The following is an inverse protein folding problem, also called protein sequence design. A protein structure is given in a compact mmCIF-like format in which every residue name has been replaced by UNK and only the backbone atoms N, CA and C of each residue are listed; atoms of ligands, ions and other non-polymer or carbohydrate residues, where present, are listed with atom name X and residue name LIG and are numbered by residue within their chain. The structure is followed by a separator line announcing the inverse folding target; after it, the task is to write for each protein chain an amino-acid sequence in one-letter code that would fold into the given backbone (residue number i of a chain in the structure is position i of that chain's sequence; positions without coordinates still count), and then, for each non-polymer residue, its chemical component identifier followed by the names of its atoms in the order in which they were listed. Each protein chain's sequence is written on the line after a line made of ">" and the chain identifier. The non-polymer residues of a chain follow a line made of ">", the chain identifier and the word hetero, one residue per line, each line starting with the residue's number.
data_IF_554326381283
#
_entry.id   IF_554326381283
#
_cell.length_a   1.000
_cell.length_b   1.000
_cell.length_c   1.000
_cell.angle_alpha   90.00
_cell.angle_beta   90.00
_cell.angle_gamma   90.00
#
_symmetry.space_group_name_H-M   'P 1'
#
loop_
_entity.id
_entity.type
_entity.pdbx_description
1 polymer ?
#
# COMPACT_ATOMS: atom_id res chain seq x y z
N UNK A 1 -5.74 -17.48 3.22
CA UNK A 1 -5.64 -16.67 2.70
C UNK A 1 -3.87 -16.80 2.19
N UNK A 2 -3.19 -17.22 2.89
CA UNK A 2 -1.40 -17.58 2.43
C UNK A 2 -1.53 -18.67 2.29
N UNK A 3 -2.21 -20.21 2.21
CA UNK A 3 -2.12 -21.19 1.76
C UNK A 3 -2.48 -20.77 -0.05
N UNK A 4 -3.68 -20.44 0.13
CA UNK A 4 -4.30 -19.98 -1.26
C UNK A 4 -3.14 -19.02 -2.16
N UNK A 5 -2.66 -17.87 -1.63
CA UNK A 5 -1.10 -17.62 -2.67
C UNK A 5 -0.19 -18.25 -2.70
N UNK A 6 0.56 -18.93 -1.82
CA UNK A 6 1.15 -20.41 -1.99
C UNK A 6 0.72 -21.49 -3.56
N UNK A 7 -0.63 -21.24 -3.72
CA UNK A 7 -1.10 -22.09 -5.09
C UNK A 7 -1.13 -21.84 -5.85
N UNK A 8 -1.27 -20.22 -5.81
CA UNK A 8 -1.00 -19.16 -7.10
C UNK A 8 -0.02 -19.65 -8.45
N UNK A 9 1.32 -20.70 -7.99
CA UNK A 9 1.78 -20.88 -9.49
C UNK A 9 1.49 -21.79 -10.22
N UNK A 10 0.53 -22.89 -9.39
CA UNK A 10 -0.19 -23.79 -10.28
C UNK A 10 -1.16 -23.25 -10.78
N UNK A 11 -1.95 -21.92 -10.44
CA UNK A 11 -3.08 -22.11 -11.43
C UNK A 11 -3.03 -21.46 -12.76
N UNK A 12 -4.10 -21.56 -13.65
CA UNK A 12 -4.43 -21.05 -15.01
C UNK A 12 -5.08 -19.59 -15.05
N UNK A 13 -4.78 -18.62 -15.39
CA UNK A 13 -5.05 -17.49 -15.23
C UNK A 13 -6.07 -17.50 -16.50
N UNK A 14 -7.57 -17.00 -16.38
CA UNK A 14 -8.76 -16.79 -17.03
C UNK A 14 -7.60 -16.07 -18.47
N UNK A 15 -9.43 -16.49 -19.11
CA UNK A 15 -8.91 -16.12 -20.57
C UNK A 15 -9.81 -14.44 -20.78
N UNK A 16 -8.82 -13.38 -20.01
CA UNK A 16 -9.60 -12.51 -19.67
C UNK A 16 -8.81 -11.20 -20.62
N UNK A 17 -7.95 -11.39 -21.92
CA UNK A 17 -7.34 -10.75 -22.84
C UNK A 17 -6.27 -10.12 -22.23
N UNK A 18 -5.73 -10.14 -20.91
CA UNK A 18 -4.72 -9.57 -19.92
C UNK A 18 -3.10 -10.06 -20.08
N UNK A 19 -2.21 -10.22 -19.57
CA UNK A 19 -0.97 -10.62 -19.70
C UNK A 19 -1.37 -11.73 -19.47
N UNK A 20 -0.26 -12.81 -20.46
CA UNK A 20 -0.63 -14.14 -20.06
C UNK A 20 -1.65 -15.34 -20.03
N UNK A 21 -2.91 -14.34 -20.51
CA UNK A 21 -4.36 -15.09 -20.54
C UNK A 21 -4.08 -16.42 -20.76
N UNK A 22 -5.26 -17.32 -20.19
CA UNK A 22 -4.93 -18.77 -20.24
C UNK A 22 -3.34 -19.53 -20.23
N UNK A 23 -2.74 -18.57 -19.65
CA UNK A 23 -1.66 -19.86 -19.26
C UNK A 23 -1.86 -19.51 -17.69
N UNK A 24 -0.62 -20.77 -17.59
CA UNK A 24 -0.15 -20.95 -16.02
C UNK A 24 0.68 -19.44 -15.56
N UNK A 25 0.68 -19.32 -14.00
CA UNK A 25 0.78 -18.21 -13.81
C UNK A 25 2.87 -18.84 -13.55
N UNK A 26 2.82 -20.09 -13.14
CA UNK A 26 4.53 -20.56 -13.29
C UNK A 26 5.44 -19.97 -11.97
N UNK A 27 5.29 -18.57 -11.77
CA UNK A 27 6.51 -17.94 -10.41
C UNK A 27 5.84 -16.44 -10.21
N UNK A 28 6.22 -16.19 -8.54
CA UNK A 28 5.98 -15.00 -8.09
C UNK A 28 7.00 -14.42 -7.49
N UNK A 29 7.38 -13.12 -8.52
CA UNK A 29 8.64 -12.62 -7.88
C UNK A 29 8.36 -11.56 -6.77
N UNK A 30 7.47 -11.02 -6.55
CA UNK A 30 7.02 -9.65 -5.48
C UNK A 30 6.24 -10.28 -4.93
N UNK A 31 5.72 -10.17 -3.46
CA UNK A 31 4.41 -10.08 -2.84
C UNK A 31 4.56 -8.31 -1.83
N UNK A 32 3.71 -7.69 -2.37
CA UNK A 32 3.93 -6.65 -1.69
C UNK A 32 2.52 -6.59 -0.67
N UNK A 33 2.99 -5.67 0.23
CA UNK A 33 2.16 -4.97 1.23
C UNK A 33 1.83 -3.78 1.64
N UNK A 34 0.52 -3.41 1.09
CA UNK A 34 0.34 -1.83 0.93
C UNK A 34 -0.10 -1.52 2.56
N UNK A 35 0.57 -1.82 3.59
CA UNK A 35 0.48 -0.90 4.47
C UNK A 35 -0.32 -1.83 5.69
N UNK A 36 -0.82 -1.29 7.08
CA UNK A 36 -1.49 -1.92 8.05
C UNK A 36 -0.59 -3.22 8.40
N UNK A 37 0.24 -3.55 8.23
CA UNK A 37 0.89 -4.74 8.68
C UNK A 37 0.70 -4.95 10.32
N UNK A 38 1.25 -4.05 11.18
CA UNK A 38 0.41 -4.47 12.62
C UNK A 38 -0.59 -4.00 12.56
N UNK A 39 -1.17 -4.53 12.74
CA UNK A 39 -2.84 -3.61 12.50
C UNK A 39 -3.49 -3.33 13.80
N UNK A 40 -3.62 -4.03 15.21
CA UNK A 40 -3.43 -3.61 16.00
C UNK A 40 -2.63 -3.19 17.18
N UNK A 41 -2.39 -1.99 17.64
CA UNK A 41 -1.70 -1.94 18.67
C UNK A 41 -2.01 -1.18 19.91
N UNK A 42 -3.53 -1.38 20.14
CA UNK A 42 -3.79 -0.70 20.87
C UNK A 42 -4.36 -1.98 22.04
N UNK A 43 -3.71 -1.90 23.75
CA UNK A 43 -4.01 -2.88 24.59
C UNK A 43 -5.96 -2.39 25.30
N UNK A 44 -6.34 -3.69 25.25
CA UNK A 44 -6.09 -4.58 25.38
C UNK A 44 -6.33 -5.76 24.03
N UNK A 45 -6.29 -5.16 22.64
CA UNK A 45 -6.98 -5.90 21.96
C UNK A 45 -5.37 -6.83 21.75
N UNK A 46 -4.59 -5.75 20.83
CA UNK A 46 -3.76 -6.66 20.26
C UNK A 46 -2.49 -5.54 20.17
N UNK A 47 -1.02 -6.27 20.63
CA UNK A 47 -0.03 -5.09 21.04
C UNK A 47 0.69 -5.01 19.57
N UNK A 48 1.53 -4.03 19.11
CA UNK A 48 2.08 -3.93 18.08
C UNK A 48 3.58 -5.61 17.39
N UNK A 49 3.63 -5.54 18.75
CA UNK A 49 4.55 -6.78 18.92
C UNK A 49 4.04 -7.91 18.54
N UNK A 50 3.01 -8.17 18.77
CA UNK A 50 1.83 -9.63 18.50
C UNK A 50 1.64 -9.95 17.30
N UNK A 51 1.20 -8.16 17.12
CA UNK A 51 0.81 -7.85 15.49
C UNK A 51 1.72 -8.61 14.54
N UNK A 52 2.82 -7.90 14.92
CA UNK A 52 4.16 -8.03 14.33
C UNK A 52 4.70 -9.76 14.12
N UNK A 53 4.67 -10.53 15.13
CA UNK A 53 4.73 -12.02 15.10
C UNK A 53 3.81 -12.66 14.58
N UNK A 54 2.71 -11.76 14.48
CA UNK A 54 1.48 -12.78 13.63
C UNK A 54 1.93 -12.87 11.84
N UNK A 55 2.44 -11.64 11.69
CA UNK A 55 2.62 -10.69 10.43
C UNK A 55 4.07 -12.12 9.68
N UNK A 56 4.87 -12.22 10.70
CA UNK A 56 5.85 -12.75 10.60
C UNK A 56 5.60 -14.08 10.27
N UNK A 57 5.06 -14.79 11.38
CA UNK A 57 4.64 -15.85 11.33
C UNK A 57 3.93 -16.47 9.58
N UNK A 58 2.84 -15.32 9.24
CA UNK A 58 1.90 -15.41 8.12
C UNK A 58 3.03 -14.77 6.95
N UNK A 59 3.18 -14.03 6.82
CA UNK A 59 4.47 -13.72 5.56
C UNK A 59 5.81 -14.28 5.76
N UNK A 60 6.62 -14.08 6.60
CA UNK A 60 7.85 -14.37 6.36
C UNK A 60 8.30 -16.08 6.41
N UNK A 61 7.59 -16.55 7.46
CA UNK A 61 7.33 -17.82 7.36
C UNK A 61 6.62 -18.73 6.53
N UNK A 62 5.74 -18.53 6.34
CA UNK A 62 4.89 -19.08 5.65
C UNK A 62 4.27 -18.72 3.90
N UNK A 63 4.92 -18.04 3.35
CA UNK A 63 4.98 -17.81 2.01
C UNK A 63 5.91 -18.47 1.30
N UNK A 64 5.68 -19.35 0.75
CA UNK A 64 6.80 -20.37 -0.05
C UNK A 64 7.11 -20.16 -1.36
N UNK A 65 6.65 -19.18 -1.87
CA UNK A 65 6.60 -18.22 -3.43
C UNK A 65 7.92 -18.63 -3.81
N UNK A 66 8.22 -18.84 -5.20
CA UNK A 66 9.25 -18.84 -5.80
C UNK A 66 9.24 -17.54 -7.03
N UNK A 67 10.27 -16.93 -7.37
CA UNK A 67 10.68 -16.05 -8.21
C UNK A 67 11.52 -16.61 -10.08
N UNK A 68 11.18 -16.08 -10.55
CA UNK A 68 11.52 -16.46 -12.18
C UNK A 68 12.53 -17.34 -12.12
N UNK A 69 13.71 -16.70 -11.15
CA UNK A 69 14.80 -17.15 -11.01
C UNK A 69 15.17 -18.22 -9.78
N UNK A 70 14.11 -18.85 -9.27
CA UNK A 70 14.21 -19.72 -8.46
C UNK A 70 14.47 -19.23 -6.83
N UNK A 71 14.54 -18.22 -6.58
CA UNK A 71 14.74 -17.43 -5.27
C UNK A 71 13.28 -17.26 -5.16
N UNK A 72 13.40 -17.31 -3.35
CA UNK A 72 12.11 -17.30 -2.62
C UNK A 72 11.51 -15.49 -3.47
N UNK A 73 10.27 -15.30 -3.57
CA UNK A 73 9.48 -14.44 -3.65
C UNK A 73 10.21 -13.25 -2.71
N UNK A 74 10.46 -11.47 -3.25
CA UNK A 74 10.39 -10.67 -2.56
C UNK A 74 9.15 -10.50 -1.83
N UNK A 75 9.40 -9.84 -0.15
CA UNK A 75 8.80 -8.93 0.08
C UNK A 75 8.93 -7.79 0.17
N UNK A 76 7.93 -7.38 -0.10
CA UNK A 76 7.99 -5.63 -0.50
C UNK A 76 6.80 -4.93 0.80
N UNK A 77 7.29 -4.13 1.40
CA UNK A 77 6.22 -3.39 2.00
C UNK A 77 6.50 -1.99 2.62
N UNK A 78 4.70 -1.50 2.22
CA UNK A 78 4.84 -0.14 1.98
C UNK A 78 3.95 0.24 3.95
N UNK A 79 4.70 1.06 4.80
CA UNK A 79 3.88 1.17 6.05
C UNK A 79 2.25 1.87 5.88
N UNK A 80 1.51 1.80 6.90
CA UNK A 80 -0.06 2.13 6.75
C UNK A 80 0.04 3.38 8.49
N UNK A 81 -0.95 3.50 8.34
CA UNK A 81 -1.12 4.21 9.84
C UNK A 81 -1.31 4.10 10.85
N UNK A 82 -1.71 2.37 10.93
CA UNK A 82 -1.70 1.59 12.18
C UNK A 82 -0.07 0.94 12.21
N UNK A 83 0.82 1.21 11.52
CA UNK A 83 1.99 0.87 11.36
C UNK A 83 2.57 2.04 12.54
N UNK A 84 2.63 3.08 12.33
CA UNK A 84 3.03 4.54 12.57
C UNK A 84 2.47 4.53 14.18
N UNK A 85 1.38 4.56 14.52
CA UNK A 85 0.62 5.21 15.90
C UNK A 85 -0.15 3.84 16.55
N UNK A 86 -0.07 4.12 17.86
CA UNK A 86 -1.15 3.26 18.18
C UNK A 86 -2.86 4.35 18.63
N UNK A 87 -2.86 4.93 17.83
CA UNK A 87 -4.11 5.94 18.15
C UNK A 87 -5.01 5.20 17.18
N UNK A 88 -5.13 4.08 17.31
CA UNK A 88 -6.35 3.23 16.67
C UNK A 88 -7.39 2.85 17.31
N UNK A 89 -8.00 3.59 18.09
CA UNK A 89 -9.44 2.96 18.32
C UNK A 89 -10.56 3.91 19.07
N UNK A 90 -10.88 3.78 17.54
CA UNK A 90 -12.65 4.50 17.95
C UNK A 90 -13.16 2.95 18.66
N UNK A 91 -13.85 3.29 19.82
CA UNK A 91 -14.51 4.97 20.18
C UNK A 91 -13.85 5.54 21.15
N UNK A 92 -12.52 4.97 21.20
CA UNK A 92 -12.34 5.55 23.01
C UNK A 92 -11.27 6.69 22.96
N UNK A 93 -11.69 7.95 23.91
CA UNK A 93 -10.31 8.58 24.47
C UNK A 93 -8.88 8.33 24.01
N UNK A 94 -7.86 7.97 23.16
CA UNK A 94 -7.14 7.76 23.27
C UNK A 94 -5.88 9.88 22.85
N UNK A 95 -4.85 9.21 23.72
CA UNK A 95 -3.61 10.08 23.38
C UNK A 95 -3.17 9.46 22.19
N UNK A 96 -3.12 10.10 21.14
CA UNK A 96 -2.36 9.86 19.86
C UNK A 96 -0.55 9.58 20.41
N UNK A 97 -0.47 8.52 20.66
CA UNK A 97 0.82 8.52 20.71
C UNK A 97 1.65 7.67 19.65
N UNK A 98 2.60 7.66 18.86
CA UNK A 98 3.83 6.93 18.63
C UNK A 98 3.96 5.68 18.98
N UNK A 99 3.84 4.15 18.49
CA UNK A 99 4.83 3.50 19.03
C UNK A 99 5.10 2.69 17.48
N UNK A 100 6.98 2.47 17.78
CA UNK A 100 7.79 2.84 17.15
C UNK A 100 8.27 1.15 16.42
N UNK A 101 7.42 0.43 17.15
CA UNK A 101 7.53 -0.75 17.07
C UNK A 101 7.38 -1.46 16.01
N UNK A 102 6.60 -1.63 14.90
CA UNK A 102 5.79 -1.80 13.56
C UNK A 102 7.09 -1.40 12.53
N UNK A 103 7.01 0.20 12.77
CA UNK A 103 8.16 0.96 11.69
C UNK A 103 9.06 0.53 11.72
N UNK A 104 10.09 0.59 13.55
CA UNK A 104 11.28 -0.36 12.97
C UNK A 104 11.56 -1.72 12.42
N UNK A 105 10.80 -2.11 12.49
CA UNK A 105 10.75 -3.82 12.05
C UNK A 105 10.89 -3.67 10.92
N UNK A 106 9.60 -2.78 9.89
CA UNK A 106 9.30 -2.35 8.81
C UNK A 106 10.65 -1.67 8.15
N UNK A 107 11.17 -0.79 8.56
CA UNK A 107 12.63 -0.11 8.09
C UNK A 107 13.62 -1.07 8.18
N UNK A 108 13.55 -1.91 9.09
CA UNK A 108 14.62 -2.81 9.45
C UNK A 108 14.96 -3.52 8.16
N UNK A 109 13.77 -4.22 8.07
CA UNK A 109 13.30 -5.01 7.26
C UNK A 109 13.76 -4.74 5.24
N UNK A 110 13.07 -3.29 4.99
CA UNK A 110 13.54 -2.82 3.86
C UNK A 110 14.42 -1.77 3.54
N UNK A 111 14.94 -1.49 4.62
CA UNK A 111 15.99 -0.53 4.19
C UNK A 111 17.43 -1.04 4.39
N UNK A 112 17.82 -2.23 5.19
CA UNK A 112 18.87 -2.75 5.90
C UNK A 112 19.53 -2.03 6.17
N UNK A 113 20.14 -1.10 7.24
CA UNK A 113 20.73 -0.21 7.53
C UNK A 113 22.19 -1.06 8.09
N UNK A 114 23.13 -0.52 7.87
CA UNK A 114 24.63 -1.01 8.33
C UNK A 114 24.23 -1.84 10.09
N UNK A 115 23.38 -0.92 10.56
CA UNK A 115 23.12 -1.15 12.07
C UNK A 115 21.88 -1.19 12.21
N UNK A 116 21.09 -2.24 12.88
CA UNK A 116 19.40 -1.77 13.02
C UNK A 116 19.53 -1.25 13.82
N UNK A 117 18.12 -0.35 13.71
CA UNK A 117 17.22 0.46 14.91
C UNK A 117 16.46 -0.52 15.85
N UNK A 118 16.13 0.34 16.86
CA UNK A 118 15.64 -0.16 17.66
C UNK A 118 14.12 0.89 17.78
N UNK A 119 13.06 0.68 19.00
CA UNK A 119 12.42 1.71 19.49
C UNK A 119 13.31 2.66 20.11
N UNK A 120 14.18 2.56 20.88
CA UNK A 120 14.54 3.60 21.32
C UNK A 120 15.24 5.02 20.56
N UNK A 121 15.92 4.70 19.44
CA UNK A 121 16.74 5.20 18.71
C UNK A 121 16.21 5.52 17.07
N UNK A 122 14.93 5.18 17.34
CA UNK A 122 14.21 5.13 15.53
C UNK A 122 13.63 6.91 15.70
N UNK A 123 13.70 7.31 14.18
CA UNK A 123 12.69 8.92 14.36
C UNK A 123 12.24 8.88 13.32
N UNK A 124 10.90 9.07 13.55
CA UNK A 124 9.88 9.32 12.75
C UNK A 124 9.82 10.39 11.37
N UNK A 125 10.93 11.47 11.70
CA UNK A 125 11.29 12.42 10.73
C UNK A 125 12.06 11.90 9.87
N UNK A 126 12.95 11.43 10.24
CA UNK A 126 14.13 11.10 9.50
C UNK A 126 14.50 9.31 8.90
N UNK A 127 13.38 8.66 9.57
CA UNK A 127 13.59 7.27 9.53
C UNK A 127 12.64 6.97 8.88
N UNK A 128 12.14 7.35 7.38
CA UNK A 128 11.18 7.03 6.78
C UNK A 128 11.39 5.67 5.79
N UNK A 129 10.54 4.90 5.61
CA UNK A 129 9.98 3.99 4.83
C UNK A 129 10.03 4.02 2.85
N UNK A 130 11.04 4.68 2.55
CA UNK A 130 10.57 5.35 1.13
C UNK A 130 12.11 4.54 0.54
N UNK A 131 11.60 3.90 -0.60
CA UNK A 131 12.68 3.14 -1.30
C UNK A 131 12.36 2.56 -2.60
N UNK A 132 12.74 2.32 -3.74
CA UNK A 132 12.55 2.20 -5.08
C UNK A 132 13.31 0.93 -5.33
N UNK A 133 12.51 0.03 -6.32
CA UNK A 133 13.19 -0.90 -7.15
C UNK A 133 13.52 -0.74 -9.02
N UNK A 134 14.43 -0.95 -9.12
CA UNK A 134 14.31 -0.98 -10.89
C UNK A 134 13.98 -2.09 -11.39
N UNK A 135 13.27 -2.75 -11.91
CA UNK A 135 13.17 -4.04 -12.51
C UNK A 135 12.45 -4.20 -13.72
N UNK A 136 13.12 -4.75 -14.44
CA UNK A 136 12.82 -5.26 -16.18
C UNK A 136 12.68 -3.77 -16.97
N UNK A 137 13.20 -2.49 -16.49
CA UNK A 137 12.70 -1.41 -17.18
C UNK A 137 11.65 -0.52 -16.51
N UNK A 138 10.64 -1.09 -15.57
CA UNK A 138 10.04 -0.65 -14.65
C UNK A 138 10.62 -0.07 -13.13
N UNK A 139 10.10 1.09 -12.98
CA UNK A 139 10.33 1.40 -11.67
C UNK A 139 9.07 1.49 -10.58
N UNK A 140 9.50 0.77 -9.75
CA UNK A 140 8.33 0.45 -8.48
C UNK A 140 9.09 1.02 -7.06
N UNK A 141 8.23 2.40 -7.21
CA UNK A 141 8.30 3.20 -5.54
C UNK A 141 7.41 2.91 -4.60
N UNK A 142 7.97 2.50 -3.19
CA UNK A 142 7.15 2.32 -2.08
C UNK A 142 7.29 3.40 -0.93
N UNK A 143 6.32 4.19 -0.76
CA UNK A 143 5.84 5.53 0.21
C UNK A 143 5.60 5.46 1.34
N UNK A 144 6.01 5.93 2.07
CA UNK A 144 4.79 5.84 3.47
C UNK A 144 3.98 6.49 3.58
N UNK A 145 2.84 5.38 3.87
CA UNK A 145 1.60 5.89 4.27
C UNK A 145 1.12 6.86 2.81
N UNK A 146 1.20 8.34 3.06
CA UNK A 146 0.59 9.04 1.29
C UNK A 146 2.00 9.54 0.74
N UNK A 147 2.01 10.05 -0.36
CA UNK A 147 2.83 11.00 -1.31
C UNK A 147 2.39 12.30 -0.84
N UNK A 148 2.80 13.04 0.05
CA UNK A 148 2.51 14.45 0.97
C UNK A 148 3.81 14.95 0.39
N UNK A 149 4.16 16.14 0.68
CA UNK A 149 4.99 17.48 0.56
C UNK A 149 6.33 17.12 0.16
N UNK A 150 6.63 16.19 1.72
CA UNK A 150 8.03 15.72 2.22
C UNK A 150 8.11 14.43 0.88
N UNK A 151 7.49 13.74 1.27
CA UNK A 151 7.53 12.74 0.26
C UNK A 151 7.60 12.77 -1.34
N UNK A 152 6.79 14.04 -1.37
CA UNK A 152 6.71 14.56 -3.01
C UNK A 152 8.30 14.63 -3.06
N UNK A 153 9.25 14.97 -2.03
CA UNK A 153 10.47 15.53 -2.02
C UNK A 153 11.71 14.53 -2.11
N UNK A 154 11.64 13.06 -1.55
CA UNK A 154 12.03 12.10 -1.86
C UNK A 154 12.14 11.64 -3.60
N UNK A 155 10.60 11.84 -3.81
CA UNK A 155 10.24 11.19 -5.03
C UNK A 155 10.99 11.97 -6.24
N UNK A 156 11.48 13.13 -6.20
CA UNK A 156 11.71 14.13 -6.80
C UNK A 156 13.19 13.38 -7.29
N UNK A 157 13.73 13.26 -5.75
CA UNK A 157 14.83 12.98 -5.89
C UNK A 157 15.04 11.34 -6.70
N UNK A 158 14.05 10.51 -6.20
CA UNK A 158 13.92 9.21 -6.45
C UNK A 158 13.67 8.95 -7.99
N UNK A 159 13.14 9.56 -8.60
CA UNK A 159 12.99 10.14 -10.30
C UNK A 159 14.08 10.74 -11.33
N UNK A 160 15.21 10.94 -10.50
CA UNK A 160 16.55 11.80 -10.82
C UNK A 160 17.44 10.55 -11.22
N UNK A 161 16.54 9.25 -10.59
CA UNK A 161 17.77 8.34 -10.96
C UNK A 161 17.57 7.29 -12.07
N UNK A 162 16.31 8.17 -12.69
CA UNK A 162 15.52 7.09 -14.24
C UNK A 162 15.54 7.69 -15.24
N UNK A 163 15.33 7.35 -16.33
CA UNK A 163 14.97 8.52 -17.21
C UNK A 163 13.72 8.47 -17.28
N UNK A 164 12.85 9.74 -17.93
CA UNK A 164 11.35 10.05 -18.06
C UNK A 164 10.61 9.11 -18.84
N UNK A 165 11.39 8.45 -19.63
CA UNK A 165 10.79 7.69 -20.31
C UNK A 165 10.47 6.27 -19.53
N UNK A 166 10.97 5.67 -18.39
CA UNK A 166 10.99 5.26 -17.75
C UNK A 166 9.62 4.97 -16.74
N UNK A 167 8.73 3.63 -17.19
CA UNK A 167 7.39 4.13 -16.49
C UNK A 167 7.93 3.48 -14.87
N UNK A 168 6.74 4.28 -14.17
CA UNK A 168 6.65 4.14 -12.57
C UNK A 168 5.52 4.11 -12.09
N UNK A 169 5.79 2.76 -10.89
CA UNK A 169 4.09 2.26 -10.46
C UNK A 169 4.71 2.62 -8.77
N UNK A 170 3.43 3.40 -8.44
CA UNK A 170 3.63 3.92 -6.76
C UNK A 170 2.80 2.75 -6.42
N UNK A 171 3.38 2.26 -4.89
CA UNK A 171 2.98 1.72 -3.88
C UNK A 171 2.94 2.32 -2.53
N UNK A 172 1.84 2.39 -1.96
CA UNK A 172 1.61 3.18 -0.74
C UNK A 172 0.24 2.90 -0.03
N UNK A 173 0.23 3.17 1.31
CA UNK A 173 -1.38 2.57 1.96
C UNK A 173 -2.66 3.38 1.39
N UNK A 174 -2.61 5.02 1.48
CA UNK A 174 -3.61 5.73 1.14
C UNK A 174 -4.07 5.77 -0.41
N UNK A 175 -5.22 6.40 -0.19
CA UNK A 175 -5.78 6.33 -1.57
C UNK A 175 -4.98 7.92 -1.98
N UNK A 176 -5.48 7.91 -3.50
CA UNK A 176 -4.68 9.28 -4.18
C UNK A 176 -5.47 11.02 -3.46
N UNK A 177 -6.84 10.55 -3.55
CA UNK A 177 -8.20 11.20 -2.57
C UNK A 177 -7.17 11.57 -0.92
N UNK A 178 -5.96 11.01 -0.40
CA UNK A 178 -5.64 10.99 0.65
C UNK A 178 -7.01 11.37 1.69
N UNK A 179 -6.20 10.96 3.11
CA UNK A 179 -7.40 11.08 4.14
C UNK A 179 -6.52 12.04 5.46
N UNK A 180 -7.32 12.88 5.38
CA UNK A 180 -6.92 14.38 6.46
C UNK A 180 -6.29 14.00 7.64
N UNK A 181 -7.24 13.00 8.12
CA UNK A 181 -6.71 12.38 9.56
C UNK A 181 -4.99 11.84 9.59
N UNK A 182 -5.18 11.38 8.80
CA UNK A 182 -3.95 11.09 8.86
C UNK A 182 -2.46 11.67 8.96
N UNK A 183 -2.91 12.69 8.90
CA UNK A 183 -1.74 13.79 8.79
C UNK A 183 -2.12 15.02 10.29
N UNK A 184 -0.50 15.31 10.64
CA UNK A 184 -0.61 16.53 11.44
C UNK A 184 -0.50 17.20 11.34
N UNK A 185 -1.13 18.66 11.66
CA UNK A 185 -1.46 20.10 11.27
C UNK A 185 -0.86 20.79 12.65
N UNK A 186 0.24 21.14 12.93
CA UNK A 186 1.27 21.58 13.86
C UNK A 186 0.80 22.83 13.79
N UNK A 187 -0.23 23.73 13.19
CA UNK A 187 -0.51 24.88 13.24
C UNK A 187 -2.14 25.24 14.11
N UNK A 188 -2.11 26.34 14.65
CA UNK A 188 -3.36 26.50 15.42
C UNK A 188 -4.29 26.38 14.17
N UNK A 189 -5.69 26.64 14.33
CA UNK A 189 -6.49 25.90 15.59
C UNK A 189 -6.19 24.00 15.39
N UNK A 190 -5.43 23.75 14.16
CA UNK A 190 -5.68 22.23 14.02
C UNK A 190 -4.45 21.40 14.85
N UNK A 191 -3.77 22.07 15.89
CA UNK A 191 -2.92 20.87 16.43
C UNK A 191 -3.30 19.80 16.97
N UNK A 192 -2.89 18.68 16.63
CA UNK A 192 -3.14 17.26 17.02
C UNK A 192 -3.12 17.29 18.54
N UNK A 193 -4.98 16.88 18.79
CA UNK A 193 -5.65 16.88 19.80
C UNK A 193 -5.82 15.26 20.63
N UNK A 194 -6.51 15.20 21.58
CA UNK A 194 -7.21 13.78 22.00
C UNK A 194 -8.11 13.15 20.97
N UNK A 195 -9.27 14.66 20.33
CA UNK A 195 -10.15 14.48 19.78
C UNK A 195 -10.05 14.47 18.28
N UNK A 196 -8.96 14.67 17.59
CA UNK A 196 -9.06 14.51 16.54
C UNK A 196 -7.75 13.38 15.76
N UNK A 197 -7.16 12.77 17.15
CA UNK A 197 -6.90 10.87 16.72
C UNK A 197 -5.86 10.85 15.46
N UNK A 198 -5.13 11.98 15.25
CA UNK A 198 -4.25 11.29 14.08
C UNK A 198 -3.22 10.61 14.38
N UNK A 199 -3.06 9.75 13.06
CA UNK A 199 -2.32 8.46 13.07
C UNK A 199 -0.98 8.28 11.62
N UNK A 200 -0.83 10.02 11.73
CA UNK A 200 0.37 10.13 10.70
C UNK A 200 1.20 11.23 12.05
N UNK A 201 2.29 10.67 12.19
CA UNK A 201 3.41 11.48 12.69
C UNK A 201 4.80 12.46 12.40
N UNK A 202 4.20 11.87 10.91
CA UNK A 202 5.48 12.97 10.19
C UNK A 202 5.42 14.79 10.06
N UNK A 203 6.16 15.40 10.03
CA UNK A 203 5.82 17.14 10.26
C UNK A 203 5.86 16.95 9.17
N UNK A 204 4.54 17.14 8.51
CA UNK A 204 4.16 18.09 7.32
C UNK A 204 3.37 18.95 7.45
N UNK A 205 3.51 19.96 7.11
CA UNK A 205 2.84 22.04 7.45
C UNK A 205 1.69 21.52 6.61
N UNK A 206 0.30 20.83 7.17
CA UNK A 206 -0.78 20.67 6.59
C UNK A 206 -1.19 22.00 6.27
N UNK A 207 -1.51 22.35 4.91
CA UNK A 207 -1.26 23.90 4.72
C UNK A 207 -3.66 24.14 4.54
N UNK A 208 -4.17 22.63 5.04
CA UNK A 208 -5.21 23.49 5.01
C UNK A 208 -6.09 22.51 6.50
N UNK A 209 -7.08 23.51 6.36
CA UNK A 209 -7.91 23.42 8.07
C UNK A 209 -8.50 22.18 8.06
N UNK A 210 -8.69 21.63 9.35
CA UNK A 210 -9.31 20.19 9.58
C UNK A 210 -10.52 20.08 9.35
N UNK A 211 -11.21 21.41 8.86
CA UNK A 211 -12.72 21.23 8.12
C UNK A 211 -12.76 20.68 7.11
N UNK A 212 -11.89 20.11 6.62
CA UNK A 212 -11.74 19.08 5.28
C UNK A 212 -12.04 17.96 6.05
N UNK A 213 -11.67 17.73 7.12
CA UNK A 213 -11.80 16.07 7.30
C UNK A 213 -13.56 15.98 7.54
N UNK A 214 -14.49 16.89 7.69
CA UNK A 214 -15.34 16.71 8.12
C UNK A 214 -16.26 15.53 7.04
N UNK A 215 -16.12 15.86 6.03
CA UNK A 215 -16.32 14.61 4.92
C UNK A 215 -15.57 13.61 4.47
N UNK A 216 -15.10 13.00 5.22
CA UNK A 216 -14.41 12.23 4.50
C UNK A 216 -13.16 12.98 3.46
N UNK A 217 -13.15 13.90 3.83
CA UNK A 217 -12.29 14.66 2.71
C UNK A 217 -11.02 14.71 2.66
N UNK A 218 -10.63 14.33 1.71
CA UNK A 218 -9.61 14.72 0.88
C UNK A 218 -8.89 16.09 0.82
N UNK A 219 -7.74 16.39 1.59
CA UNK A 219 -7.18 17.68 1.88
C UNK A 219 -7.18 18.65 0.20
N UNK A 220 -7.98 18.95 -0.48
CA UNK A 220 -7.93 20.25 -1.27
C UNK A 220 -6.38 20.52 -1.55
N UNK A 221 -5.47 21.33 -0.80
CA UNK A 221 -4.00 21.69 -1.29
C UNK A 221 -3.57 20.73 -1.32
N UNK A 222 -3.36 19.48 -0.70
CA UNK A 222 -2.23 18.08 -0.62
C UNK A 222 -2.62 17.45 -1.70
N UNK A 223 -3.91 17.10 -2.10
CA UNK A 223 -4.18 16.72 -3.38
C UNK A 223 -3.94 17.83 -4.54
N UNK A 224 -3.96 18.62 -4.74
CA UNK A 224 -3.73 19.49 -5.85
C UNK A 224 -2.15 19.98 -5.86
N UNK A 225 -1.16 19.47 -5.01
CA UNK A 225 0.10 19.36 -5.12
C UNK A 225 0.76 17.85 -5.24
N UNK A 226 -0.22 16.96 -5.43
CA UNK A 226 0.05 15.49 -5.67
C UNK A 226 -0.27 15.72 -7.42
N UNK A 227 -1.21 16.66 -7.57
CA UNK A 227 -1.70 16.01 -8.99
C UNK A 227 -0.67 17.11 -10.01
N UNK A 228 -0.24 17.86 -9.69
CA UNK A 228 0.51 18.86 -10.09
C UNK A 228 2.30 18.22 -10.04
N UNK A 229 2.63 17.06 -9.02
CA UNK A 229 3.71 16.44 -9.58
C UNK A 229 3.82 15.64 -10.84
N UNK A 230 1.91 14.77 -10.21
CA UNK A 230 1.79 13.71 -11.31
C UNK A 230 1.80 14.77 -12.90
N UNK A 231 1.48 15.81 -13.22
CA UNK A 231 1.17 16.73 -14.20
C UNK A 231 3.05 16.40 -14.89
N UNK A 232 3.89 16.48 -13.67
CA UNK A 232 5.26 16.99 -14.13
C UNK A 232 6.26 15.67 -14.11
N UNK A 233 5.21 14.57 -13.70
CA UNK A 233 6.07 13.13 -14.23
C UNK A 233 5.31 12.10 -14.92
N UNK A 234 4.86 12.67 -16.35
CA UNK A 234 3.73 11.69 -16.84
C UNK A 234 3.83 10.21 -16.83
N UNK A 235 5.43 10.18 -16.65
CA UNK A 235 6.11 8.26 -16.60
C UNK A 235 5.21 7.68 -15.68
N UNK A 236 4.62 8.32 -14.34
CA UNK A 236 4.00 7.88 -13.40
C UNK A 236 2.50 7.16 -14.17
N UNK A 237 2.47 5.72 -14.00
CA UNK A 237 1.32 5.10 -14.92
C UNK A 237 0.57 4.25 -13.96
N UNK A 238 0.61 4.08 -12.57
CA UNK A 238 -0.36 3.81 -11.49
C UNK A 238 -0.21 3.70 -10.31
N UNK A 239 -0.94 3.42 -9.69
CA UNK A 239 -1.03 3.89 -8.45
C UNK A 239 -1.30 2.56 -7.76
N UNK A 240 -1.66 1.65 -6.21
CA UNK A 240 -1.33 0.62 -5.68
C UNK A 240 -1.72 1.30 -4.10
N UNK A 241 -2.87 0.77 -3.81
CA UNK A 241 -3.08 1.42 -1.94
C UNK A 241 -3.70 -0.17 -1.26
N UNK A 242 -3.87 0.29 0.05
CA UNK A 242 -4.98 -0.54 1.00
C UNK A 242 -6.21 0.32 1.51
N UNK A 243 -5.69 0.60 2.87
CA UNK A 243 -6.56 1.66 3.45
C UNK A 243 -8.04 1.29 4.16
N UNK A 244 -8.70 1.74 2.90
CA UNK A 244 -10.41 1.25 2.91
C UNK A 244 -10.72 0.16 2.95
N UNK A 245 -9.87 -0.90 2.87
CA UNK A 245 -10.08 -2.48 3.46
C UNK A 245 -11.43 -2.87 2.39
N UNK A 246 -11.49 -2.75 0.29
CA UNK A 246 -12.45 -3.20 -0.02
C UNK A 246 -11.10 -3.30 -1.51
N UNK A 247 -11.70 -4.33 -2.36
CA UNK A 247 -11.23 -4.36 -4.12
C UNK A 247 -11.75 -3.48 -4.60
N UNK A 248 -10.77 -2.75 -5.18
CA UNK A 248 -11.30 -1.88 -6.23
C UNK A 248 -10.53 -1.38 -7.11
N UNK A 249 -10.73 -1.47 -8.87
CA UNK A 249 -10.05 -0.87 -9.81
C UNK A 249 -11.22 0.09 -10.29
N UNK A 250 -10.43 1.43 -10.06
CA UNK A 250 -10.63 3.20 -10.63
C UNK A 250 -9.70 3.75 -11.62
N UNK A 251 -10.17 4.93 -11.88
CA UNK A 251 -8.84 5.97 -12.45
C UNK A 251 -9.24 6.78 -11.21
N UNK A 252 -8.24 7.91 -11.06
CA UNK A 252 -8.27 8.76 -10.20
C UNK A 252 -8.00 10.18 -11.33
N UNK A 253 -9.06 11.06 -11.27
CA UNK A 253 -8.93 12.23 -11.89
C UNK A 253 -8.44 13.44 -11.19
N UNK A 254 -7.72 13.53 -10.01
CA UNK A 254 -7.86 14.63 -9.21
C UNK A 254 -9.26 15.40 -9.38
N UNK A 255 -9.18 16.72 -8.00
CA UNK A 255 -10.19 17.59 -7.57
C UNK A 255 -10.31 18.33 -9.07
N UNK A 256 -9.55 18.60 -9.85
CA UNK A 256 -9.88 19.16 -11.00
C UNK A 256 -10.27 18.64 -12.00
N UNK A 257 -10.45 17.18 -11.68
CA UNK A 257 -10.54 16.43 -12.99
C UNK A 257 -9.84 16.61 -14.29
N UNK A 258 -8.26 16.75 -14.06
CA UNK A 258 -7.31 17.18 -14.99
C UNK A 258 -6.49 16.02 -15.39
N UNK A 259 -6.41 15.53 -14.54
CA UNK A 259 -5.49 13.64 -15.03
C UNK A 259 -6.20 12.41 -15.09
N UNK A 260 -5.59 11.71 -15.06
CA UNK A 260 -6.19 10.26 -15.48
C UNK A 260 -4.80 9.37 -14.95
N UNK A 261 -5.14 8.58 -13.66
CA UNK A 261 -3.82 7.70 -13.04
C UNK A 261 -4.67 6.91 -12.81
N UNK A 262 -4.45 5.42 -13.72
CA UNK A 262 -5.18 3.65 -13.19
C UNK A 262 -4.68 3.78 -11.42
N UNK A 263 -5.86 3.32 -10.47
CA UNK A 263 -5.79 2.94 -9.43
C UNK A 263 -6.23 1.67 -9.02
N UNK A 264 -4.96 0.76 -8.14
CA UNK A 264 -6.07 -0.56 -7.38
C UNK A 264 -5.88 -0.38 -6.15
N UNK A 265 -7.41 -0.44 -5.72
CA UNK A 265 -7.44 -0.80 -4.21
C UNK A 265 -7.09 -2.33 -3.88
N UNK A 266 -6.09 -2.56 -2.72
CA UNK A 266 -6.47 -4.42 -2.24
C UNK A 266 -7.19 -4.47 -1.05
N UNK A 267 -8.07 -5.58 -0.60
CA UNK A 267 -8.74 -5.67 0.18
C UNK A 267 -7.85 -6.27 1.01
N UNK A 268 -8.67 -5.98 2.35
CA UNK A 268 -7.90 -6.22 3.64
C UNK A 268 -8.16 -8.10 3.89
N UNK A 269 -7.17 -8.89 4.28
CA UNK A 269 -7.62 -10.20 4.82
C UNK A 269 -8.59 -10.35 5.70
N UNK A 270 -9.08 -9.51 6.47
CA UNK A 270 -9.87 -10.06 7.86
C UNK A 270 -10.82 -8.94 8.03
N UNK A 271 -10.54 -7.89 7.22
CA UNK A 271 -11.23 -6.80 7.49
C UNK A 271 -11.88 -5.62 6.94
N UNK A 272 -12.45 -6.25 5.80
CA UNK A 272 -12.64 -5.41 4.80
C UNK A 272 -14.30 -4.72 4.89
N UNK A 273 -14.47 -3.18 4.12
CA UNK A 273 -16.00 -2.60 3.85
C UNK A 273 -17.07 -3.67 3.49
N UNK A 274 -16.44 -4.28 2.51
CA UNK A 274 -17.21 -5.28 1.77
C UNK A 274 -17.75 -6.73 2.51
N UNK A 275 -16.16 -7.23 2.49
CA UNK A 275 -16.02 -8.63 2.87
C UNK A 275 -16.33 -8.89 4.15
N UNK A 276 -16.34 -7.49 5.16
CA UNK A 276 -17.19 -8.34 6.19
C UNK A 276 -18.81 -8.06 6.57
N UNK A 277 -19.21 -8.12 5.22
CA UNK A 277 -20.73 -8.29 5.66
C UNK A 277 -20.78 -9.88 4.42
N UNK A 278 -19.85 -9.93 3.77
CA UNK A 278 -19.90 -10.84 2.79
C UNK A 278 -18.54 -11.44 2.04
N UNK A 279 -17.81 -12.46 3.83
CA UNK A 279 -16.41 -13.01 3.19
C UNK A 279 -15.92 -13.87 2.06
N UNK A 280 -17.27 -14.28 1.50
CA UNK A 280 -17.05 -14.45 -0.01
C UNK A 280 -16.26 -13.76 -0.68
N UNK A 281 -15.77 -12.48 -0.35
CA UNK A 281 -15.58 -10.98 -1.21
C UNK A 281 -14.23 -10.94 -1.03
N UNK A 282 -13.57 -11.76 0.30
CA UNK A 282 -12.16 -11.52 0.63
C UNK A 282 -11.63 -11.87 -0.46
N UNK A 283 -10.48 -10.96 -1.08
CA UNK A 283 -9.34 -11.14 -2.11
C UNK A 283 -8.76 -10.36 -1.98
N UNK A 284 -7.31 -11.04 -2.61
CA UNK A 284 -5.87 -10.48 -2.86
C UNK A 284 -5.91 -9.76 -4.75
N UNK A 285 -4.84 -9.06 -4.84
CA UNK A 285 -4.52 -8.73 -6.71
C UNK A 285 -3.00 -9.61 -6.79
N UNK A 286 -3.56 -9.86 -8.41
CA UNK A 286 -2.59 -10.78 -8.71
C UNK A 286 -2.34 -9.92 -9.75
N UNK A 287 -0.79 -8.95 -9.66
CA UNK A 287 -0.52 -8.59 -11.17
C UNK A 287 0.84 -9.17 -12.08
N UNK A 288 0.36 -9.01 -13.55
CA UNK A 288 1.39 -9.13 -14.14
C UNK A 288 1.72 -7.78 -14.51
N UNK A 289 3.32 -7.91 -15.08
CA UNK A 289 3.92 -7.03 -16.09
C UNK A 289 4.50 -7.69 -17.20
N UNK A 290 4.16 -7.13 -18.29
CA UNK A 290 5.35 -7.33 -19.45
C UNK A 290 5.79 -6.23 -19.78
N UNK A 291 7.07 -6.09 -19.67
CA UNK A 291 7.82 -5.20 -19.59
C UNK A 291 8.30 -4.78 -21.23
N UNK A 292 8.20 -5.67 -22.41
CA UNK A 292 8.12 -5.75 -23.51
C UNK A 292 6.91 -4.92 -24.20
N UNK A 293 5.69 -5.24 -23.64
CA UNK A 293 4.64 -4.40 -24.70
C UNK A 293 4.22 -3.03 -23.57
N UNK A 294 4.66 -3.25 -22.39
CA UNK A 294 4.57 -2.22 -21.56
C UNK A 294 3.52 -2.28 -20.83
N UNK A 295 2.70 -3.07 -20.79
CA UNK A 295 1.39 -3.36 -20.10
C UNK A 295 1.82 -3.89 -18.50
N UNK A 296 0.78 -3.70 -18.03
CA UNK A 296 0.15 -4.25 -16.65
C UNK A 296 -1.28 -4.67 -16.76
N UNK A 297 -1.18 -5.95 -16.01
CA UNK A 297 -3.09 -6.12 -15.86
C UNK A 297 -2.69 -6.85 -14.32
N UNK A 298 -3.92 -6.47 -13.54
CA UNK A 298 -4.21 -6.77 -12.40
C UNK A 298 -5.42 -7.51 -12.34
N UNK A 299 -5.73 -8.58 -11.47
CA UNK A 299 -6.57 -9.04 -11.17
C UNK A 299 -6.90 -9.66 -10.00
N UNK A 300 -8.10 -9.44 -9.36
CA UNK A 300 -9.00 -9.60 -8.43
C UNK A 300 -8.59 -11.40 -8.22
N UNK A 301 -8.35 -11.96 -6.83
CA UNK A 301 -8.16 -12.89 -6.77
C UNK A 301 -9.34 -13.33 -5.23
N UNK A 302 -10.15 -13.42 -5.63
CA UNK A 302 -11.18 -14.61 -4.86
C UNK A 302 -10.59 -15.29 -3.97
N UNK A 303 -10.43 -15.85 -2.47
CA UNK A 303 -9.52 -16.64 -1.68
C UNK A 303 -10.53 -17.34 -1.09
N UNK A 304 -11.65 -16.82 -0.25
CA UNK A 304 -12.27 -17.04 0.50
C UNK A 304 -14.29 -17.51 -0.07
N UNK A 305 -14.14 -18.11 -1.38
CA UNK A 305 -15.45 -17.99 -1.67
C UNK A 305 -16.14 -19.29 -1.09
N UNK A 306 -15.82 -20.59 -0.29
CA UNK A 306 -16.31 -21.26 0.00
C UNK A 306 -15.94 -21.17 1.56
N UNK A 307 -16.39 -20.46 2.45
CA UNK A 307 -15.47 -20.31 3.95
C UNK A 307 -15.85 -21.66 4.50
N UNK A 308 -16.46 -22.79 4.60
CA UNK A 308 -16.83 -24.14 5.50
C UNK A 308 -15.91 -25.18 4.37
N UNK A 309 -15.22 -24.57 3.47
CA UNK A 309 -14.10 -25.62 2.62
C UNK A 309 -12.79 -25.30 3.22
N UNK A 310 -11.64 -26.78 3.39
CA UNK A 310 -10.59 -26.45 3.94
C UNK A 310 -9.62 -26.37 2.94
N UNK A 311 -9.84 -27.02 1.41
CA UNK A 311 -9.12 -27.38 0.54
C UNK A 311 -9.94 -26.28 -0.95
N UNK A 312 -10.33 -25.06 -0.40
CA UNK A 312 -10.98 -24.26 -1.64
C UNK A 312 -9.76 -23.64 -2.82
N UNK A 313 -10.08 -23.56 -3.98
CA UNK A 313 -9.00 -22.76 -4.92
C UNK A 313 -9.60 -21.32 -5.16
N UNK A 314 -8.73 -20.08 -5.33
CA UNK A 314 -8.45 -19.11 -5.96
C UNK A 314 -9.52 -18.60 -6.98
N UNK A 315 -10.67 -17.95 -6.69
CA UNK A 315 -11.28 -18.05 -7.98
C UNK A 315 -11.31 -16.57 -8.51
N UNK A 316 -10.82 -16.67 -9.69
CA UNK A 316 -10.45 -14.97 -10.39
C UNK A 316 -11.40 -14.38 -10.75
N UNK A 317 -11.52 -12.88 -10.15
CA UNK A 317 -12.88 -11.74 -10.36
C UNK A 317 -12.42 -11.07 -11.37
N UNK A 318 -12.72 -9.58 -11.24
CA UNK A 318 -12.52 -8.59 -11.71
C UNK A 318 -11.07 -8.57 -12.51
N UNK A 319 -11.04 -8.21 -13.44
CA UNK A 319 -8.80 -7.78 -14.47
C UNK A 319 -9.21 -6.41 -14.90
N UNK A 320 -8.31 -5.78 -15.32
CA UNK A 320 -7.66 -4.86 -15.92
C UNK A 320 -6.43 -4.56 -16.36
N UNK A 321 -6.15 -4.47 -17.29
CA UNK A 321 -4.93 -4.07 -18.23
C UNK A 321 -4.71 -2.27 -18.59
N UNK A 322 -3.72 -1.99 -18.32
CA UNK A 322 -3.23 -0.66 -18.37
C UNK A 322 -2.17 -0.73 -19.23
N UNK A 323 -2.00 0.38 -19.82
CA UNK A 323 -0.59 0.91 -20.71
C UNK A 323 0.65 1.32 -19.88
N UNK A 324 1.97 0.90 -19.76
CA UNK A 324 2.64 1.92 -19.22
C UNK A 324 3.55 2.80 -20.02
N UNK A 325 3.58 2.68 -21.22
CA UNK A 325 3.25 3.15 -22.57
C UNK A 325 4.09 4.45 -21.91
N UNK A 326 5.23 5.59 -21.97
CA UNK A 326 5.40 6.86 -21.49
C UNK A 326 5.44 7.38 -22.89
N UNK A 327 4.39 8.19 -23.33
CA UNK A 327 3.92 9.02 -24.59
C UNK A 327 5.35 10.00 -24.69
#
# INVERSE_FOLDING_TARGET
>A
MIQQMNSMPYLTLPTDKGIKSGRKVGYIDFVVQTGDIANRMEAPVQSAASSWAQFEMDYLQSIKLKGHNGKPAKLLLAPGNHDISNAIGFPKPLKPLTDPTAMVKIYNLMQKPGKSLTNANYDFHTEKVNYSLNISGIHMMFITLWPDSAERIWMEKDLETVTKATPVIIFTHDQPECESKHFTNPLPPYNMTEENKFQNLTEEHYKEGYVAAADDGATQIEQRGFVEFLKQHPNIKAYFHGNSNWNEFYTYHGPGNDISLPVFRVDSPIKGKVSAKDETLLSFQFISIDPISQNLTVRECLWNTQPLQKDQKVIFGKSATVSLKVN
#
